data_IF_680013939031
#
_entry.id   IF_680013939031
#
_cell.length_a   1.000
_cell.length_b   1.000
_cell.length_c   1.000
_cell.angle_alpha   90.00
_cell.angle_beta   90.00
_cell.angle_gamma   90.00
#
_symmetry.space_group_name_H-M   'P 1'
#
loop_
_entity.id
_entity.type
_entity.pdbx_description
1 polymer ?
#
# COMPACT_ATOMS: atom_id res chain seq x y z
N UNK A 1 -8.34 3.35 11.73
CA UNK A 1 -7.04 3.59 11.34
C UNK A 1 -6.50 1.71 11.08
N UNK A 2 -6.15 1.21 10.27
CA UNK A 2 -5.16 0.05 10.14
C UNK A 2 -4.41 -0.04 8.95
N UNK A 3 -3.26 -0.32 9.38
CA UNK A 3 -1.74 -0.47 7.90
C UNK A 3 -1.76 -1.71 7.79
N UNK A 4 -1.51 -2.21 6.63
CA UNK A 4 -1.77 -3.61 5.85
C UNK A 4 -0.44 -3.53 4.47
N UNK A 5 0.50 -3.62 5.48
CA UNK A 5 1.76 -4.27 4.09
C UNK A 5 1.16 -5.77 3.81
N UNK A 6 1.31 -5.91 2.30
CA UNK A 6 0.68 -6.99 1.63
C UNK A 6 2.08 -7.25 0.56
N UNK A 7 3.27 -8.31 1.11
CA UNK A 7 3.65 -8.98 0.30
C UNK A 7 3.49 -9.94 -0.75
N UNK A 8 4.54 -10.25 -1.57
CA UNK A 8 3.88 -11.04 -2.71
C UNK A 8 3.98 -12.70 -2.09
N UNK A 9 3.70 -13.56 -1.78
CA UNK A 9 3.19 -14.57 -2.07
C UNK A 9 3.49 -15.39 -0.40
N UNK A 10 3.42 -13.76 1.13
CA UNK A 10 3.09 -13.58 2.41
C UNK A 10 2.19 -13.74 3.13
N UNK A 11 1.69 -13.78 4.25
CA UNK A 11 0.50 -12.95 5.00
C UNK A 11 0.56 -11.83 5.16
N UNK A 12 -0.40 -11.16 5.00
CA UNK A 12 -0.92 -9.53 5.32
C UNK A 12 -0.37 -9.37 6.43
N UNK A 13 0.93 -8.18 6.23
CA UNK A 13 1.83 -8.13 7.86
C UNK A 13 0.54 -6.99 8.25
N UNK A 14 0.18 -6.79 9.14
CA UNK A 14 -0.57 -6.22 10.02
C UNK A 14 -0.02 -5.31 10.99
N UNK A 15 0.27 -3.78 10.66
CA UNK A 15 1.01 -2.17 11.09
C UNK A 15 0.28 -1.97 12.56
N UNK A 16 0.52 -1.63 13.92
CA UNK A 16 -0.49 -1.35 14.65
C UNK A 16 -0.03 0.36 14.61
N UNK A 17 -1.17 1.28 14.77
CA UNK A 17 -1.32 2.58 14.14
C UNK A 17 -0.17 3.41 15.45
N UNK A 18 -0.30 2.79 16.39
CA UNK A 18 0.41 3.02 17.25
C UNK A 18 2.08 3.47 17.33
N UNK A 19 2.22 2.93 16.44
CA UNK A 19 3.67 2.76 15.60
C UNK A 19 3.75 4.20 14.69
N UNK A 20 2.76 4.48 14.63
CA UNK A 20 2.73 5.81 13.31
C UNK A 20 2.01 6.80 13.40
N UNK A 21 0.74 6.89 14.75
CA UNK A 21 0.32 8.01 15.00
C UNK A 21 0.63 9.35 15.00
N UNK A 22 2.07 9.42 14.74
CA UNK A 22 3.00 10.44 15.17
C UNK A 22 3.14 11.01 13.99
N UNK A 23 3.07 10.50 12.97
CA UNK A 23 3.58 10.30 11.30
C UNK A 23 2.84 10.56 10.51
N UNK A 24 1.38 10.27 10.95
CA UNK A 24 0.18 10.34 9.96
C UNK A 24 -0.28 11.71 9.64
N UNK A 25 -0.15 12.50 8.72
CA UNK A 25 -0.64 13.41 8.27
C UNK A 25 -2.21 14.02 8.45
N UNK A 26 -2.21 15.63 8.34
CA UNK A 26 -3.53 15.46 8.71
C UNK A 26 -5.01 14.52 7.46
N UNK A 27 -4.29 14.52 6.45
CA UNK A 27 -5.20 14.10 5.43
C UNK A 27 -5.06 12.40 5.61
N UNK A 28 -4.74 11.65 6.58
CA UNK A 28 -4.71 10.09 6.92
C UNK A 28 -3.37 9.57 6.30
N UNK A 29 -1.89 10.26 5.72
CA UNK A 29 -0.88 9.66 4.71
C UNK A 29 -0.03 9.79 5.40
N UNK A 30 0.73 8.52 5.14
CA UNK A 30 1.94 8.66 5.77
C UNK A 30 3.47 9.54 5.12
N UNK A 31 4.47 9.85 5.80
CA UNK A 31 5.48 10.44 5.16
C UNK A 31 6.09 9.51 3.86
N UNK A 32 6.09 9.91 3.21
CA UNK A 32 7.06 9.38 1.52
C UNK A 32 8.39 8.70 2.26
N UNK A 33 8.85 9.02 2.92
CA UNK A 33 9.97 8.59 3.56
C UNK A 33 9.94 7.15 4.18
N UNK A 34 8.43 6.71 5.11
CA UNK A 34 7.60 6.07 5.77
C UNK A 34 7.48 5.06 5.02
N UNK A 35 6.62 5.84 3.96
CA UNK A 35 6.10 4.58 2.55
C UNK A 35 7.28 3.55 2.47
N UNK A 36 8.51 4.24 2.27
CA UNK A 36 9.38 4.08 1.36
C UNK A 36 9.71 2.78 2.48
N UNK A 37 10.51 2.94 3.44
CA UNK A 37 11.05 2.23 4.36
C UNK A 37 10.24 1.01 4.52
N UNK A 38 8.84 0.36 4.60
CA UNK A 38 8.12 -0.17 4.63
C UNK A 38 8.04 -1.06 3.22
N UNK A 39 7.78 -0.63 2.24
CA UNK A 39 7.79 -0.62 0.91
C UNK A 39 9.41 -1.40 0.46
N UNK A 40 10.22 -1.15 1.40
CA UNK A 40 12.00 -1.51 0.82
C UNK A 40 12.08 -0.82 -0.50
N UNK A 41 11.95 0.41 -0.63
CA UNK A 41 12.19 0.92 -1.66
C UNK A 41 12.57 2.24 -1.43
N UNK A 42 13.48 3.15 -2.54
CA UNK A 42 13.83 4.32 -2.99
C UNK A 42 12.12 5.60 -2.39
N UNK A 43 12.65 6.01 -2.10
CA UNK A 43 11.46 7.21 -1.56
C UNK A 43 10.66 7.44 -3.18
N UNK A 44 11.81 7.83 -3.99
CA UNK A 44 11.41 8.08 -5.89
C UNK A 44 10.60 7.27 -6.56
N UNK A 45 10.01 5.94 -5.72
CA UNK A 45 9.41 4.79 -6.72
C UNK A 45 8.59 4.44 -5.70
N UNK A 46 8.28 5.33 -4.66
CA UNK A 46 6.56 5.23 -3.94
C UNK A 46 5.66 5.73 -4.97
N UNK A 47 4.66 4.76 -5.56
CA UNK A 47 3.42 5.38 -6.08
C UNK A 47 2.65 5.38 -5.45
N UNK A 48 1.84 6.45 -5.59
CA UNK A 48 0.21 5.87 -5.05
C UNK A 48 -0.53 5.16 -6.19
N UNK A 49 -1.01 4.03 -5.49
CA UNK A 49 -1.87 3.61 -6.84
C UNK A 49 -3.39 3.80 -6.63
N UNK A 50 -3.89 3.68 -5.47
CA UNK A 50 -5.63 4.53 -5.34
C UNK A 50 -5.10 5.14 -4.09
N UNK A 51 -6.45 6.58 -4.00
CA UNK A 51 -7.31 6.82 -2.81
C UNK A 51 -8.00 7.26 -2.92
N UNK A 52 -9.20 6.87 -1.89
CA UNK A 52 -10.78 7.48 -0.91
C UNK A 52 -10.56 8.07 -0.07
N UNK A 53 -11.64 8.29 0.08
CA UNK A 53 -12.46 8.91 1.65
C UNK A 53 -11.58 8.51 2.57
N UNK A 54 -11.50 7.41 2.62
CA UNK A 54 -11.40 6.07 4.17
C UNK A 54 -10.06 5.29 3.47
N UNK A 55 -9.35 5.28 2.37
CA UNK A 55 -8.28 4.77 2.24
C UNK A 55 -7.00 5.51 1.30
N UNK A 56 -5.79 4.82 1.75
CA UNK A 56 -4.75 5.52 0.35
C UNK A 56 -4.16 3.91 0.33
N UNK A 57 -3.73 3.31 -0.82
CA UNK A 57 -2.61 2.42 -1.62
C UNK A 57 -1.47 2.86 -2.10
N UNK A 58 -0.38 2.57 -1.92
CA UNK A 58 1.38 2.62 -2.47
C UNK A 58 1.14 1.41 -2.84
N UNK A 59 1.98 1.46 -3.89
CA UNK A 59 2.65 0.94 -4.44
C UNK A 59 4.27 0.96 -4.87
N UNK A 60 5.38 0.12 -5.11
CA UNK A 60 6.65 0.61 -5.98
C UNK A 60 6.44 0.31 -7.26
N UNK A 61 6.86 1.83 -8.13
CA UNK A 61 6.60 2.77 -9.29
C UNK A 61 7.32 1.31 -9.79
N UNK A 62 7.15 1.24 -11.33
CA UNK A 62 7.70 -0.44 -11.90
C UNK A 62 8.49 -1.17 -11.30
N UNK A 63 7.79 -2.06 -10.57
CA UNK A 63 7.76 -3.10 -10.03
C UNK A 63 8.14 -4.62 -10.76
N UNK A 64 9.28 -4.45 -11.20
CA UNK A 64 9.30 -6.23 -12.00
C UNK A 64 9.16 -6.97 -11.02
N UNK A 65 8.49 -6.80 -9.31
CA UNK A 65 8.40 -8.18 -8.86
C UNK A 65 8.03 -9.59 -9.16
N UNK A 66 7.36 -10.29 -8.06
CA UNK A 66 6.46 -11.07 -8.13
C UNK A 66 4.87 -10.28 -8.07
N UNK A 67 3.87 -11.31 -9.08
CA UNK A 67 2.52 -10.52 -8.49
C UNK A 67 1.91 -11.06 -7.53
N UNK A 68 1.39 -9.80 -6.89
CA UNK A 68 0.71 -9.55 -5.41
C UNK A 68 -0.52 -10.18 -5.36
N UNK A 69 -1.22 -11.39 -5.33
CA UNK A 69 -2.98 -11.57 -5.73
C UNK A 69 -3.61 -10.87 -4.65
N UNK A 70 -3.27 -10.73 -3.27
CA UNK A 70 -3.80 -10.51 -2.41
C UNK A 70 -4.41 -8.96 -2.54
N UNK A 71 -3.27 -8.46 -2.50
CA UNK A 71 -3.19 -6.85 -3.04
C UNK A 71 -3.93 -6.62 -3.99
N UNK A 72 -4.58 -7.06 -5.09
CA UNK A 72 -5.12 -6.98 -6.24
C UNK A 72 -6.64 -7.21 -5.59
N UNK A 73 -6.50 -8.29 -4.93
CA UNK A 73 -8.08 -8.53 -3.87
C UNK A 73 -8.53 -7.78 -3.33
N UNK A 74 -7.51 -7.24 -2.57
CA UNK A 74 -7.94 -6.30 -1.49
C UNK A 74 -8.15 -4.63 -2.51
N UNK A 75 -7.67 -4.21 -3.73
CA UNK A 75 -7.98 -3.01 -4.43
C UNK A 75 -9.25 -3.07 -5.45
N UNK A 76 -9.49 -4.52 -5.39
CA UNK A 76 -10.98 -4.37 -6.07
C UNK A 76 -11.71 -4.32 -5.38
N UNK A 77 -11.65 -4.80 -3.92
CA UNK A 77 -12.48 -4.78 -2.94
C UNK A 77 -12.61 -3.29 -2.26
N UNK A 78 -11.95 -2.37 -2.74
CA UNK A 78 -11.58 -0.56 -1.99
C UNK A 78 -12.20 0.15 -3.04
N UNK A 79 -11.67 -0.42 -4.26
CA UNK A 79 -11.64 0.62 -5.75
C UNK A 79 -13.23 0.40 -5.97
N UNK A 80 -13.46 -0.88 -5.65
CA UNK A 80 -15.07 -1.41 -6.76
C UNK A 80 -14.46 -1.62 -8.15
N UNK A 81 -12.87 -1.69 -8.59
CA UNK A 81 -12.61 -2.05 -9.84
C UNK A 81 -11.67 -3.10 -10.06
N UNK A 82 -11.85 -3.60 -11.07
CA UNK A 82 -10.90 -4.72 -11.54
C UNK A 82 -9.25 -4.33 -11.91
N UNK A 83 -8.76 -4.69 -11.65
CA UNK A 83 -6.89 -4.46 -11.18
C UNK A 83 -7.06 -4.56 -13.24
N UNK A 84 -7.47 -3.85 -13.86
CA UNK A 84 -7.57 -4.19 -15.29
C UNK A 84 -6.92 -4.91 -16.50
N UNK A 85 -5.92 -4.27 -16.48
CA UNK A 85 -4.63 -4.73 -17.47
C UNK A 85 -3.12 -4.59 -16.65
N UNK A 86 -2.45 -4.66 -15.62
CA UNK A 86 -1.35 -4.72 -15.28
C UNK A 86 -1.48 -5.47 -13.82
N UNK A 87 -1.22 -6.54 -13.14
CA UNK A 87 -1.07 -7.39 -11.98
C UNK A 87 -0.41 -6.33 -10.78
N UNK A 88 -0.77 -6.38 -9.97
CA UNK A 88 0.32 -5.56 -9.33
C UNK A 88 1.29 -5.98 -8.46
N UNK A 89 2.42 -5.87 -8.59
CA UNK A 89 3.61 -6.49 -8.32
C UNK A 89 4.36 -6.28 -7.07
N UNK A 90 5.41 -6.83 -6.38
CA UNK A 90 5.74 -6.20 -5.36
C UNK A 90 4.95 -6.30 -4.41
N UNK A 91 5.80 -5.81 -3.39
CA UNK A 91 4.75 -4.95 -1.65
C UNK A 91 3.98 -4.01 -2.00
N UNK A 92 2.80 -3.82 -1.32
CA UNK A 92 1.78 -3.09 -1.36
C UNK A 92 1.68 -2.54 -0.28
N UNK A 93 1.64 -1.18 0.75
CA UNK A 93 0.76 -0.72 1.30
C UNK A 93 0.03 0.02 1.47
N UNK A 94 -1.26 -0.27 2.63
CA UNK A 94 -2.58 0.03 2.31
C UNK A 94 -2.81 0.58 3.81
N UNK A 95 -3.39 1.35 3.34
CA UNK A 95 -3.85 2.24 4.72
C UNK A 95 -5.41 2.59 4.15
N UNK A 96 -5.91 1.96 5.63
CA UNK A 96 -7.84 2.29 5.86
C UNK A 96 -7.38 3.01 6.95
N UNK A 97 -8.52 4.34 6.41
CA UNK A 97 -8.86 5.00 7.92
C UNK A 97 -9.91 5.44 9.00
#
# INVERSE_FOLDING_TARGET
MTISLYKPTEEPLLLTPTQFSADIHCNGQLPVDRVAELLGCAKLLVDVLASGPDYVMYSVFDCEGEINPIAMEVFEALTGEPCEDDPLRGPILCLCL
#
